data_IF_272071200202
#
_entry.id   IF_272071200202
#
_cell.length_a   1.000
_cell.length_b   1.000
_cell.length_c   1.000
_cell.angle_alpha   90.00
_cell.angle_beta   90.00
_cell.angle_gamma   90.00
#
_symmetry.space_group_name_H-M   'P 1'
#
loop_
_entity.id
_entity.type
_entity.pdbx_description
1 polymer ?
#
# COMPACT_ATOMS: atom_id res chain seq x y z
N UNK A 1 8.44 -30.38 -16.72
CA UNK A 1 7.24 -29.73 -16.72
C UNK A 1 7.40 -28.28 -16.16
N UNK A 2 6.56 -27.26 -16.56
CA UNK A 2 6.50 -26.00 -15.90
C UNK A 2 6.33 -25.85 -14.48
N UNK A 3 7.09 -25.72 -13.46
CA UNK A 3 6.44 -25.22 -12.11
C UNK A 3 5.01 -24.94 -11.68
N UNK A 4 3.87 -25.10 -12.01
CA UNK A 4 2.39 -24.40 -11.89
C UNK A 4 2.17 -24.09 -10.16
N UNK A 5 3.19 -24.61 -9.41
CA UNK A 5 3.36 -23.58 -8.47
C UNK A 5 3.45 -21.92 -8.53
N UNK A 6 4.92 -22.17 -9.02
CA UNK A 6 5.15 -21.03 -9.26
C UNK A 6 4.49 -20.04 -10.13
N UNK A 7 3.93 -20.66 -11.16
CA UNK A 7 2.54 -19.97 -11.73
C UNK A 7 1.73 -19.48 -11.73
N UNK A 8 1.35 -20.17 -10.67
CA UNK A 8 0.28 -19.51 -9.87
C UNK A 8 0.59 -18.24 -9.04
N UNK A 9 1.87 -18.53 -8.63
CA UNK A 9 1.99 -17.59 -7.21
C UNK A 9 2.93 -16.19 -8.21
N UNK A 10 3.11 -16.34 -8.82
CA UNK A 10 3.62 -14.78 -10.20
C UNK A 10 2.39 -14.20 -10.52
N UNK A 11 1.05 -15.41 -11.14
CA UNK A 11 -0.22 -15.01 -11.23
C UNK A 11 -0.97 -13.79 -10.26
N UNK A 12 -0.37 -14.42 -9.07
CA UNK A 12 -0.87 -13.59 -7.73
C UNK A 12 -0.59 -12.60 -7.78
N UNK A 13 0.87 -12.61 -7.81
CA UNK A 13 1.68 -11.11 -7.45
C UNK A 13 1.32 -9.91 -8.45
N UNK A 14 1.39 -10.54 -9.84
CA UNK A 14 1.22 -10.04 -10.81
C UNK A 14 -0.42 -9.25 -10.89
N UNK A 15 -1.15 -10.00 -10.47
CA UNK A 15 -2.78 -9.41 -10.10
C UNK A 15 -2.87 -8.45 -8.85
N UNK A 16 -2.19 -8.62 -7.96
CA UNK A 16 -2.10 -7.71 -6.91
C UNK A 16 -1.44 -6.29 -7.20
N UNK A 17 -0.33 -6.56 -8.31
CA UNK A 17 0.05 -5.19 -8.46
C UNK A 17 -0.49 -4.73 -9.16
N UNK A 18 -1.21 -5.24 -10.14
CA UNK A 18 -2.60 -4.15 -11.10
C UNK A 18 -3.50 -3.86 -10.48
N UNK A 19 -3.90 -4.53 -9.07
CA UNK A 19 -5.19 -3.76 -8.37
C UNK A 19 -4.13 -3.00 -7.75
N UNK A 20 -3.35 -2.68 -7.33
CA UNK A 20 -2.48 -1.75 -6.59
C UNK A 20 -2.72 -0.61 -7.41
N UNK A 21 -1.88 -0.77 -8.62
CA UNK A 21 -1.84 0.43 -9.63
C UNK A 21 -3.10 1.08 -9.84
N UNK A 22 -4.23 0.20 -10.16
CA UNK A 22 -5.88 0.60 -10.24
C UNK A 22 -6.16 1.48 -9.34
N UNK A 23 -6.19 0.97 -8.22
CA UNK A 23 -6.53 1.52 -6.63
C UNK A 23 -5.58 3.15 -6.63
N UNK A 24 -4.41 3.14 -6.41
CA UNK A 24 -3.57 4.32 -6.25
C UNK A 24 -4.41 5.38 -7.71
N UNK A 25 -4.50 4.76 -8.68
CA UNK A 25 -5.17 6.00 -9.84
C UNK A 25 -6.10 6.72 -8.93
N UNK A 26 -7.04 5.72 -8.35
CA UNK A 26 -8.32 6.76 -8.02
C UNK A 26 -8.45 7.13 -6.66
N UNK A 27 -6.70 6.66 -6.12
CA UNK A 27 -6.99 7.35 -4.43
C UNK A 27 -6.20 9.11 -5.44
N UNK A 28 -5.30 8.77 -5.81
CA UNK A 28 -4.94 10.14 -6.64
C UNK A 28 -5.96 11.12 -6.93
N UNK A 29 -6.59 10.47 -7.80
CA UNK A 29 -7.79 11.48 -8.23
C UNK A 29 -8.90 11.89 -6.70
N UNK A 30 -9.17 10.83 -5.98
CA UNK A 30 -9.72 10.98 -4.92
C UNK A 30 -8.89 12.40 -4.07
N UNK A 31 -7.50 11.98 -3.66
CA UNK A 31 -6.55 13.10 -3.20
C UNK A 31 -6.84 14.53 -3.89
N UNK A 32 -6.94 14.82 -5.07
CA UNK A 32 -7.15 16.00 -6.14
C UNK A 32 -8.19 16.68 -5.57
N UNK A 33 -9.36 15.76 -5.41
CA UNK A 33 -10.69 16.28 -5.70
C UNK A 33 -10.70 16.99 -3.88
N UNK A 34 -10.34 16.09 -2.85
CA UNK A 34 -9.90 16.74 -1.32
C UNK A 34 -9.27 18.40 -1.78
N UNK A 35 -8.08 18.06 -2.07
CA UNK A 35 -7.20 19.27 -1.76
C UNK A 35 -7.90 20.47 -2.67
N UNK A 36 -8.71 20.39 -3.65
CA UNK A 36 -9.43 21.48 -4.14
C UNK A 36 -10.29 21.70 -3.18
N UNK A 37 -11.33 21.26 -2.98
CA UNK A 37 -12.25 21.45 -1.99
C UNK A 37 -11.86 21.87 -0.72
N UNK A 38 -10.63 21.52 0.22
CA UNK A 38 -10.64 21.78 1.52
C UNK A 38 -9.89 22.87 1.04
N UNK A 39 -9.02 23.63 0.13
CA UNK A 39 -8.37 24.75 -0.54
C UNK A 39 -9.60 25.85 -0.77
N UNK A 40 -10.44 25.38 -1.76
CA UNK A 40 -11.96 26.19 -1.90
C UNK A 40 -12.66 26.81 -0.26
N UNK A 41 -12.77 25.65 0.42
CA UNK A 41 -13.72 25.69 1.93
C UNK A 41 -12.96 26.65 2.44
N UNK A 42 -11.29 26.26 3.01
CA UNK A 42 -10.42 27.42 3.61
C UNK A 42 -10.72 28.55 2.81
N UNK A 43 -10.97 28.98 1.49
CA UNK A 43 -11.00 29.95 1.27
C UNK A 43 -11.99 30.85 1.01
N UNK A 44 -13.25 30.23 1.19
CA UNK A 44 -14.43 30.82 1.62
C UNK A 44 -14.61 31.42 2.73
N UNK A 45 -14.34 30.27 3.71
CA UNK A 45 -14.76 30.37 4.95
C UNK A 45 -13.59 31.52 6.08
N UNK A 46 -12.38 31.05 5.64
CA UNK A 46 -11.29 32.39 6.27
C UNK A 46 -11.74 33.56 6.02
N UNK A 47 -11.97 34.38 7.09
CA UNK A 47 -11.44 36.05 6.65
C UNK A 47 -10.34 36.39 6.92
N UNK A 48 -10.06 37.66 5.87
CA UNK A 48 -8.99 38.40 5.59
C UNK A 48 -8.74 39.39 5.66
N UNK A 49 -7.87 39.93 5.61
CA UNK A 49 -7.27 41.53 5.32
C UNK A 49 -6.94 42.33 4.09
N UNK A 50 -6.85 43.12 4.25
CA UNK A 50 -6.42 43.40 2.26
C UNK A 50 -5.34 43.25 1.70
N UNK A 51 -4.50 43.35 2.75
CA UNK A 51 -3.04 42.31 1.99
C UNK A 51 -3.58 40.56 1.96
N UNK A 52 -4.55 40.20 2.36
CA UNK A 52 -4.85 38.96 2.18
C UNK A 52 -4.10 38.34 3.59
N UNK A 53 -4.12 38.73 4.73
CA UNK A 53 -3.59 37.90 5.84
C UNK A 53 -4.80 36.75 6.71
N UNK A 54 -4.56 36.48 7.26
CA UNK A 54 -6.02 35.50 7.89
C UNK A 54 -5.89 36.18 9.41
N UNK A 55 -7.32 36.41 9.54
CA UNK A 55 -7.84 37.13 10.79
C UNK A 55 -9.43 36.42 11.90
N UNK A 56 -9.39 35.51 11.37
CA UNK A 56 -10.68 34.84 11.81
C UNK A 56 -10.65 33.31 12.53
N UNK A 57 -10.00 33.59 13.75
CA UNK A 57 -9.58 32.13 14.79
C UNK A 57 -11.04 31.21 14.94
N UNK A 58 -12.38 32.02 15.07
CA UNK A 58 -12.94 31.57 15.28
C UNK A 58 -13.51 30.54 14.16
N UNK A 59 -13.98 31.05 12.56
CA UNK A 59 -13.74 30.53 11.29
C UNK A 59 -12.60 29.65 11.22
N UNK A 60 -11.27 29.48 11.88
CA UNK A 60 -10.56 28.35 11.65
C UNK A 60 -10.75 26.94 12.64
N UNK A 61 -11.45 27.86 13.72
CA UNK A 61 -12.51 26.30 14.68
C UNK A 61 -13.43 25.54 13.77
N UNK A 62 -14.06 26.56 13.44
CA UNK A 62 -15.63 26.11 12.99
C UNK A 62 -15.10 25.03 11.35
N UNK A 63 -14.12 24.93 11.06
CA UNK A 63 -14.02 24.19 9.81
C UNK A 63 -13.76 23.09 9.79
N UNK A 64 -13.37 22.31 11.34
CA UNK A 64 -13.03 21.20 11.30
C UNK A 64 -13.65 20.20 10.66
N UNK A 65 -15.36 19.91 11.16
CA UNK A 65 -16.21 19.29 10.81
C UNK A 65 -16.56 19.46 9.12
N UNK A 66 -16.63 20.37 8.67
CA UNK A 66 -16.30 20.65 6.69
C UNK A 66 -15.52 19.87 6.33
N UNK A 67 -14.13 20.06 6.78
CA UNK A 67 -12.86 18.91 6.37
C UNK A 67 -13.18 17.72 6.33
N UNK A 68 -13.51 17.16 7.44
CA UNK A 68 -13.79 15.87 7.82
C UNK A 68 -15.22 15.46 7.09
N UNK A 69 -16.36 16.51 6.53
CA UNK A 69 -17.42 15.72 5.54
C UNK A 69 -16.39 15.26 3.90
N UNK A 70 -15.80 16.46 4.01
CA UNK A 70 -15.16 16.30 2.61
C UNK A 70 -14.40 14.92 2.46
N UNK A 71 -12.96 14.94 3.82
CA UNK A 71 -12.52 13.67 3.83
C UNK A 71 -13.60 12.00 3.71
N UNK A 72 -14.35 12.58 4.82
CA UNK A 72 -15.40 11.10 4.19
C UNK A 72 -16.60 10.97 3.26
N UNK A 73 -16.29 12.24 2.62
CA UNK A 73 -17.25 11.56 0.83
C UNK A 73 -16.07 10.96 -0.26
N UNK A 74 -15.29 11.42 -0.19
CA UNK A 74 -14.05 11.21 -0.71
C UNK A 74 -13.12 10.28 -0.49
N UNK A 75 -12.65 10.03 0.54
CA UNK A 75 -11.54 9.25 0.90
C UNK A 75 -12.15 7.73 1.10
N UNK A 76 -13.37 8.43 2.15
CA UNK A 76 -13.82 6.42 2.96
C UNK A 76 -14.54 6.12 2.27
N UNK A 77 -15.05 7.05 0.99
CA UNK A 77 -16.09 6.18 -0.26
C UNK A 77 -15.06 5.42 -1.15
N UNK A 78 -13.49 5.76 -1.26
CA UNK A 78 -12.36 5.51 -2.36
C UNK A 78 -12.58 4.14 -1.08
N UNK A 79 -11.68 4.29 -0.24
CA UNK A 79 -11.41 3.25 0.92
C UNK A 79 -12.52 1.97 0.92
N UNK A 80 -14.15 2.38 0.74
CA UNK A 80 -14.67 1.26 1.15
C UNK A 80 -15.03 0.62 -0.35
N UNK A 81 -14.77 1.45 -1.33
CA UNK A 81 -14.68 0.66 -2.94
C UNK A 81 -13.49 -0.45 -2.63
N UNK A 82 -12.40 0.03 -2.41
CA UNK A 82 -11.02 -1.07 -2.24
C UNK A 82 -11.30 -2.21 -1.42
N UNK A 83 -11.90 -2.60 -0.23
CA UNK A 83 -12.41 -2.92 0.76
C UNK A 83 -13.28 -4.24 0.14
N UNK A 84 -14.38 -3.57 -0.40
CA UNK A 84 -15.23 -4.15 -0.89
C UNK A 84 -15.22 -4.90 -1.77
N UNK A 85 -14.52 -4.18 -3.03
CA UNK A 85 -14.09 -4.88 -4.40
C UNK A 85 -12.81 -5.18 -4.30
N UNK A 86 -11.98 -4.57 -3.96
CA UNK A 86 -10.72 -5.20 -4.32
C UNK A 86 -10.27 -7.02 -3.59
N UNK A 87 -10.95 -6.62 -2.15
CA UNK A 87 -10.63 -7.75 -1.58
C UNK A 87 -11.50 -8.85 -1.82
N UNK A 88 -12.23 -8.73 -2.36
CA UNK A 88 -13.55 -9.46 -2.55
C UNK A 88 -13.09 -10.25 -3.94
N UNK A 89 -12.40 -9.46 -4.94
CA UNK A 89 -11.38 -9.57 -6.34
C UNK A 89 -10.48 -10.28 -5.76
N UNK A 90 -9.36 -10.51 -4.80
CA UNK A 90 -8.39 -10.60 -4.23
C UNK A 90 -8.94 -12.30 -3.73
N UNK A 91 -9.92 -12.21 -2.67
CA UNK A 91 -10.56 -13.97 -2.53
C UNK A 91 -10.73 -14.50 -3.13
N UNK A 92 -11.44 -14.25 -4.24
CA UNK A 92 -11.64 -15.18 -5.51
C UNK A 92 -10.16 -15.58 -6.54
N UNK A 93 -9.09 -14.71 -6.56
CA UNK A 93 -7.99 -15.05 -7.15
C UNK A 93 -6.94 -15.99 -6.10
N UNK A 94 -7.34 -15.90 -5.12
CA UNK A 94 -6.42 -16.99 -3.80
C UNK A 94 -7.02 -18.34 -4.19
N UNK A 95 -8.53 -18.00 -4.07
CA UNK A 95 -9.61 -19.47 -4.59
C UNK A 95 -9.24 -20.12 -5.95
N UNK A 96 -9.01 -19.25 -7.36
CA UNK A 96 -8.50 -19.44 -8.59
C UNK A 96 -7.53 -20.42 -8.46
N UNK A 97 -6.16 -19.82 -7.91
CA UNK A 97 -4.60 -20.58 -7.93
C UNK A 97 -4.85 -21.19 -6.92
N UNK A 98 -5.44 -22.11 -5.88
CA UNK A 98 -5.79 -23.21 -5.76
C UNK A 98 -6.20 -24.30 -6.58
N UNK A 99 -7.82 -24.07 -6.92
CA UNK A 99 -7.81 -24.52 -8.24
C UNK A 99 -6.80 -25.21 -8.82
N UNK A 100 -6.44 -24.19 -9.56
CA UNK A 100 -5.24 -24.78 -10.36
C UNK A 100 -3.95 -25.52 -10.06
N UNK A 101 -3.83 -25.31 -8.75
CA UNK A 101 -2.79 -26.52 -8.19
C UNK A 101 -3.02 -28.33 -8.47
N UNK A 102 -4.59 -28.08 -8.41
CA UNK A 102 -4.63 -29.47 -8.59
C UNK A 102 -4.97 -30.53 -7.94
N UNK A 103 -3.26 -30.92 -6.91
CA UNK A 103 -3.34 -31.69 -6.04
C UNK A 103 -3.47 -31.82 -4.42
N UNK A 104 -4.59 -30.49 -4.25
CA UNK A 104 -4.99 -29.97 -3.09
C UNK A 104 -6.66 -30.74 -3.01
N UNK A 105 -6.55 -31.08 -1.98
CA UNK A 105 -8.05 -32.06 -1.74
C UNK A 105 -9.03 -30.86 -2.48
N UNK A 106 -10.07 -31.55 -2.74
CA UNK A 106 -11.22 -30.46 -3.55
C UNK A 106 -11.96 -29.23 -2.20
N UNK A 107 -12.22 -29.81 -1.12
CA UNK A 107 -13.26 -29.24 -0.20
C UNK A 107 -12.10 -27.73 0.20
N UNK A 108 -10.54 -28.07 -0.01
CA UNK A 108 -9.61 -26.48 0.13
C UNK A 108 -9.48 -25.89 -1.57
N UNK A 109 -9.94 -26.49 -2.27
CA UNK A 109 -9.75 -24.88 -3.88
C UNK A 109 -11.02 -24.15 -3.62
N UNK A 110 -12.13 -24.63 -2.95
CA UNK A 110 -13.21 -23.37 -3.02
C UNK A 110 -12.83 -23.09 -1.20
N UNK A 111 -13.30 -21.14 -1.25
CA UNK A 111 -13.36 -20.63 -0.17
C UNK A 111 -14.31 -21.49 0.88
N UNK A 112 -13.90 -21.95 1.93
CA UNK A 112 -14.72 -22.02 3.08
C UNK A 112 -15.51 -21.10 3.84
N UNK A 113 -16.79 -21.69 4.97
CA UNK A 113 -17.55 -20.72 5.49
C UNK A 113 -16.29 -20.20 6.01
N UNK A 114 -14.96 -20.70 6.94
CA UNK A 114 -13.86 -20.24 7.64
C UNK A 114 -13.32 -19.36 7.17
N UNK A 115 -12.88 -19.42 5.46
CA UNK A 115 -12.48 -18.17 4.65
C UNK A 115 -13.40 -16.75 4.48
N UNK A 116 -14.26 -17.19 4.66
CA UNK A 116 -15.27 -16.21 4.04
C UNK A 116 -15.42 -15.05 5.61
N UNK A 117 -15.46 -15.94 6.31
CA UNK A 117 -15.29 -14.91 7.97
C UNK A 117 -14.11 -14.57 8.35
N UNK A 118 -12.97 -14.97 7.60
CA UNK A 118 -11.88 -14.47 7.67
C UNK A 118 -11.65 -13.05 7.04
N UNK A 119 -12.25 -13.24 5.22
CA UNK A 119 -12.53 -12.40 4.36
C UNK A 119 -13.29 -11.32 5.02
N UNK A 120 -14.81 -11.32 5.59
CA UNK A 120 -15.26 -10.69 6.49
C UNK A 120 -14.35 -9.59 7.69
N UNK A 121 -13.78 -10.24 8.19
CA UNK A 121 -12.73 -9.87 9.58
C UNK A 121 -12.15 -9.01 9.17
N UNK A 122 -11.26 -9.25 7.56
CA UNK A 122 -9.50 -8.75 7.59
C UNK A 122 -10.32 -7.47 6.94
N UNK A 123 -11.55 -7.11 5.81
CA UNK A 123 -12.36 -6.35 5.51
C UNK A 123 -12.56 -4.86 6.41
N UNK A 124 -13.22 -5.08 7.20
CA UNK A 124 -13.76 -4.43 8.88
C UNK A 124 -12.38 -3.76 9.23
N UNK A 125 -10.78 -4.82 10.00
CA UNK A 125 -9.98 -4.55 10.00
C UNK A 125 -9.32 -3.02 9.46
N UNK A 126 -9.14 -3.32 7.98
CA UNK A 126 -8.23 -2.75 7.18
C UNK A 126 -9.13 -1.52 6.79
N UNK A 127 -11.02 -1.65 6.66
CA UNK A 127 -11.42 -0.45 7.00
C UNK A 127 -11.71 0.74 8.01
N UNK A 128 -11.10 0.03 9.17
CA UNK A 128 -10.71 0.66 10.18
C UNK A 128 -9.03 1.46 9.91
N UNK A 129 -8.46 0.83 9.79
CA UNK A 129 -7.19 1.37 9.24
C UNK A 129 -7.22 2.45 8.39
N UNK A 130 -8.23 2.64 7.25
CA UNK A 130 -8.30 3.82 6.46
C UNK A 130 -9.28 5.11 7.16
N UNK A 131 -10.18 4.63 7.93
CA UNK A 131 -10.41 5.86 8.52
C UNK A 131 -9.56 6.29 9.69
N UNK A 132 -8.78 6.23 10.12
CA UNK A 132 -7.40 5.90 11.11
C UNK A 132 -7.23 7.32 10.26
N UNK A 133 -6.43 6.73 8.90
CA UNK A 133 -6.02 8.10 8.23
C UNK A 133 -6.96 9.25 8.16
N UNK A 134 -8.04 8.99 7.88
CA UNK A 134 -8.94 10.05 7.22
C UNK A 134 -9.47 11.29 8.87
N UNK A 135 -9.30 10.46 9.89
CA UNK A 135 -9.39 10.86 11.03
C UNK A 135 -8.28 11.86 11.83
N UNK A 136 -7.07 11.08 11.46
CA UNK A 136 -5.53 11.97 11.52
C UNK A 136 -4.98 12.62 10.94
N UNK A 137 -6.11 12.90 9.35
CA UNK A 137 -5.65 14.23 8.57
C UNK A 137 -6.75 15.01 8.16
N UNK A 138 -7.74 14.56 8.63
CA UNK A 138 -9.03 15.65 9.26
C UNK A 138 -8.14 16.63 10.64
N UNK A 139 -7.53 16.09 11.50
CA UNK A 139 -6.87 16.79 12.42
C UNK A 139 -5.74 17.95 12.02
N UNK A 140 -5.24 17.18 11.50
CA UNK A 140 -3.62 17.77 10.99
C UNK A 140 -4.44 19.04 10.09
N UNK A 141 -5.16 19.01 9.39
CA UNK A 141 -5.59 20.13 8.12
C UNK A 141 -6.33 21.16 8.97
N UNK A 142 -6.99 20.07 9.91
CA UNK A 142 -7.69 21.47 10.85
C UNK A 142 -6.50 22.64 11.55
N UNK A 143 -5.46 21.93 12.22
CA UNK A 143 -4.44 22.52 12.82
C UNK A 143 -3.92 23.16 11.77
N UNK A 144 -3.32 22.78 10.91
CA UNK A 144 -2.55 23.49 10.01
C UNK A 144 -3.66 24.77 9.66
N UNK A 145 -4.43 24.66 9.68
CA UNK A 145 -5.51 25.98 9.26
C UNK A 145 -6.02 27.01 10.29
N UNK A 146 -5.69 26.28 11.39
CA UNK A 146 -5.75 27.16 13.08
C UNK A 146 -4.32 27.79 13.22
N UNK A 147 -3.03 27.35 12.82
CA UNK A 147 -2.18 28.12 13.27
C UNK A 147 -1.63 28.78 12.28
N UNK A 148 -1.64 28.86 10.90
CA UNK A 148 -1.77 30.01 10.07
C UNK A 148 -2.88 31.52 10.41
N UNK A 149 -3.80 30.81 10.66
CA UNK A 149 -5.08 32.05 11.04
C UNK A 149 -4.52 32.58 12.71
N UNK A 150 -3.62 32.23 13.44
CA UNK A 150 -3.36 32.65 14.84
C UNK A 150 -2.10 33.67 14.43
N UNK A 151 -1.07 32.73 13.71
CA UNK A 151 0.47 33.86 13.34
C UNK A 151 -0.47 34.79 12.57
N UNK A 152 -1.52 34.78 11.85
CA UNK A 152 -1.53 35.82 10.82
C UNK A 152 -1.23 35.71 9.14
N UNK A 153 -0.94 34.59 9.09
CA UNK A 153 -0.47 33.95 7.70
C UNK A 153 -1.31 34.47 6.58
N UNK A 154 -0.21 34.99 5.26
CA UNK A 154 -1.05 34.89 3.83
C UNK A 154 -1.75 33.54 3.78
N UNK A 155 -3.06 33.51 3.35
CA UNK A 155 -3.63 32.98 2.78
C UNK A 155 -3.42 31.46 1.21
N UNK A 156 -2.37 32.64 0.83
CA UNK A 156 -1.19 31.83 -0.11
C UNK A 156 -0.63 30.88 0.89
N UNK A 157 -0.18 30.66 1.66
CA UNK A 157 1.35 30.22 2.78
C UNK A 157 0.18 28.94 3.13
N UNK A 158 -1.16 29.43 4.04
CA UNK A 158 -1.99 28.34 4.04
C UNK A 158 -2.88 27.32 3.19
N UNK A 159 -2.64 27.82 1.70
CA UNK A 159 -2.97 26.73 0.71
C UNK A 159 -1.64 26.09 0.13
N UNK A 160 -0.68 26.63 0.32
CA UNK A 160 0.48 25.77 0.21
C UNK A 160 0.75 24.37 1.05
N UNK A 161 0.47 24.88 2.52
CA UNK A 161 0.66 24.15 3.20
C UNK A 161 -0.17 23.04 3.46
N UNK A 162 -1.82 23.42 3.27
CA UNK A 162 -2.90 22.71 3.20
C UNK A 162 -2.54 21.38 1.71
N UNK A 163 -2.22 21.84 0.53
CA UNK A 163 -1.46 21.03 -0.43
C UNK A 163 -0.45 19.82 -0.46
N UNK A 164 0.23 20.60 0.62
CA UNK A 164 1.64 19.78 1.00
C UNK A 164 0.96 18.70 1.86
N UNK A 165 0.10 18.52 2.64
CA UNK A 165 -0.16 18.05 3.89
C UNK A 165 -1.34 17.02 3.03
N UNK A 166 -2.14 17.50 2.47
CA UNK A 166 -2.41 16.49 1.14
C UNK A 166 -1.29 15.48 0.54
N UNK A 167 -1.11 15.99 -0.42
CA UNK A 167 -0.42 15.65 -1.43
C UNK A 167 0.86 15.29 -1.57
N UNK A 168 1.78 16.14 -0.55
CA UNK A 168 2.78 16.28 -0.59
C UNK A 168 3.68 17.15 -1.29
N UNK A 169 4.90 17.15 -1.37
CA UNK A 169 5.66 18.18 -2.03
C UNK A 169 5.43 18.03 -3.55
N UNK A 170 4.99 17.27 -4.33
CA UNK A 170 4.71 16.64 -5.52
C UNK A 170 3.52 17.78 -6.24
N UNK A 171 2.95 18.58 -5.25
CA UNK A 171 1.76 19.87 -5.58
C UNK A 171 1.99 21.14 -5.90
N UNK A 172 3.33 21.21 -5.35
CA UNK A 172 3.89 22.71 -5.56
C UNK A 172 5.17 22.76 -5.04
N UNK A 173 6.45 23.66 -5.92
CA UNK A 173 7.47 24.09 -5.48
C UNK A 173 7.73 25.21 -5.82
N UNK A 174 8.58 26.61 -4.85
CA UNK A 174 9.36 27.70 -5.41
C UNK A 174 10.98 26.93 -6.27
N UNK A 175 10.62 26.60 -6.03
CA UNK A 175 12.37 26.00 -6.78
C UNK A 175 11.50 25.33 -8.36
N UNK A 176 12.21 26.34 -8.85
CA UNK A 176 12.12 26.30 -10.56
C UNK A 176 12.29 25.21 -10.90
N UNK A 177 13.28 24.76 -10.98
CA UNK A 177 13.64 23.22 -11.14
C UNK A 177 13.07 21.92 -10.79
N UNK A 178 12.65 21.81 -9.38
CA UNK A 178 12.05 20.94 -9.04
C UNK A 178 10.27 20.84 -9.56
N UNK A 179 9.70 22.61 -9.54
CA UNK A 179 8.67 22.68 -10.33
C UNK A 179 8.68 21.61 -11.43
N UNK A 180 9.42 22.04 -12.43
CA UNK A 180 9.27 21.33 -13.67
C UNK A 180 9.32 20.19 -13.87
N UNK A 181 10.09 19.37 -12.90
CA UNK A 181 9.84 17.84 -12.48
C UNK A 181 8.49 17.78 -12.19
N UNK A 182 7.98 18.48 -11.08
CA UNK A 182 6.40 17.96 -10.73
C UNK A 182 5.51 17.87 -12.04
N UNK A 183 5.70 19.00 -12.93
CA UNK A 183 4.68 19.57 -14.05
C UNK A 183 5.15 18.06 -14.95
N UNK A 184 6.26 17.57 -15.08
CA UNK A 184 6.43 16.48 -15.84
C UNK A 184 6.30 15.30 -15.22
N UNK A 185 5.89 15.04 -13.81
CA UNK A 185 5.26 13.92 -13.58
C UNK A 185 4.14 14.14 -13.56
N UNK A 186 3.46 15.10 -13.49
CA UNK A 186 2.00 15.29 -13.21
C UNK A 186 1.39 15.03 -14.73
N UNK A 187 2.09 15.19 -15.79
CA UNK A 187 1.78 15.42 -17.07
C UNK A 187 2.16 13.62 -17.83
N UNK A 188 3.15 13.11 -17.40
CA UNK A 188 3.17 11.92 -17.76
C UNK A 188 3.24 10.59 -16.80
N UNK A 189 2.96 10.76 -15.85
CA UNK A 189 2.86 9.76 -14.37
C UNK A 189 1.74 8.48 -15.09
N UNK A 190 1.34 8.63 -15.82
CA UNK A 190 0.08 7.17 -16.30
C UNK A 190 0.77 6.95 -17.69
N UNK A 191 1.59 7.69 -18.53
CA UNK A 191 2.31 7.39 -19.74
C UNK A 191 2.91 6.35 -19.77
N UNK A 192 2.98 5.03 -20.37
CA UNK A 192 3.77 3.80 -19.95
C UNK A 192 5.48 3.82 -20.77
N UNK A 193 5.38 4.32 -21.95
CA UNK A 193 6.53 4.92 -22.57
C UNK A 193 7.24 6.02 -21.82
N UNK A 194 6.85 6.45 -21.07
CA UNK A 194 7.39 7.25 -20.47
C UNK A 194 8.07 7.46 -18.72
N UNK A 195 7.37 5.70 -18.77
CA UNK A 195 7.52 5.20 -17.39
C UNK A 195 8.85 5.40 -16.54
N UNK A 196 10.38 5.38 -17.30
CA UNK A 196 11.06 5.27 -16.70
C UNK A 196 11.66 6.62 -16.60
N UNK A 197 11.56 7.64 -17.39
CA UNK A 197 12.06 9.10 -17.36
C UNK A 197 10.73 9.52 -15.95
N UNK A 198 9.71 9.09 -15.71
CA UNK A 198 9.08 9.59 -14.53
C UNK A 198 9.60 9.12 -13.61
N UNK A 199 10.07 7.89 -13.17
CA UNK A 199 10.67 6.97 -12.23
C UNK A 199 11.94 7.67 -12.14
N UNK A 200 13.05 8.34 -12.89
CA UNK A 200 14.01 9.38 -12.93
C UNK A 200 13.40 10.87 -11.76
N UNK A 201 12.86 11.13 -12.71
CA UNK A 201 12.46 12.22 -12.48
C UNK A 201 11.52 12.33 -10.88
N UNK A 202 10.77 11.66 -10.20
CA UNK A 202 10.58 11.15 -9.18
C UNK A 202 11.86 10.80 -7.94
N UNK A 203 12.81 10.24 -8.44
CA UNK A 203 14.04 9.66 -7.73
C UNK A 203 14.65 11.43 -7.68
N UNK A 204 15.05 11.87 -8.46
CA UNK A 204 15.72 13.32 -8.52
C UNK A 204 14.90 14.56 -7.40
N UNK A 205 13.31 14.50 -7.53
CA UNK A 205 13.16 15.17 -6.85
C UNK A 205 12.84 14.44 -5.17
N UNK A 206 13.08 13.47 -4.68
CA UNK A 206 13.43 12.50 -3.53
C UNK A 206 14.72 12.73 -3.22
N UNK A 207 15.32 12.80 -3.49
CA UNK A 207 17.13 13.33 -3.40
C UNK A 207 17.08 14.77 -3.32
N UNK A 208 16.68 15.68 -3.97
CA UNK A 208 16.24 17.11 -3.52
C UNK A 208 15.75 17.52 -2.38
N UNK A 209 14.97 16.68 -2.34
CA UNK A 209 13.41 16.76 -0.64
C UNK A 209 13.66 15.90 0.06
N UNK A 210 15.31 15.32 0.40
CA UNK A 210 15.42 14.31 1.00
C UNK A 210 14.63 14.25 2.41
N UNK A 211 14.57 15.51 2.97
CA UNK A 211 13.64 15.70 3.54
C UNK A 211 12.53 15.57 4.38
N UNK A 212 11.74 16.03 3.38
CA UNK A 212 10.64 15.98 2.61
C UNK A 212 9.59 14.08 2.36
N UNK A 213 10.87 13.15 2.51
CA UNK A 213 10.38 11.82 2.54
C UNK A 213 9.55 11.45 3.53
N UNK A 214 10.21 12.12 4.50
CA UNK A 214 9.59 12.07 5.71
C UNK A 214 8.41 12.71 6.47
N UNK A 215 7.86 12.93 5.70
CA UNK A 215 7.00 13.99 5.05
C UNK A 215 5.33 13.34 5.31
N UNK A 216 4.58 13.55 6.44
CA UNK A 216 3.91 13.28 6.89
C UNK A 216 2.12 13.63 6.03
N UNK A 217 2.28 13.43 4.98
CA UNK A 217 1.49 13.66 3.96
C UNK A 217 -0.12 12.44 3.73
N UNK A 218 -1.13 12.82 3.14
CA UNK A 218 -2.11 11.56 3.37
C UNK A 218 -1.77 10.82 2.20
N UNK A 219 -1.27 10.85 1.31
CA UNK A 219 -1.06 10.13 0.10
C UNK A 219 -0.14 9.58 0.52
N UNK A 220 1.07 9.83 1.28
CA UNK A 220 2.05 8.47 1.36
C UNK A 220 1.28 7.80 1.95
N UNK A 221 0.51 7.44 3.34
CA UNK A 221 -0.18 7.30 4.48
C UNK A 221 -1.09 6.37 3.78
N UNK A 222 -2.13 6.97 3.05
CA UNK A 222 -3.04 6.05 2.12
C UNK A 222 -2.57 5.02 1.22
N UNK A 223 -1.24 5.20 0.63
CA UNK A 223 -0.60 4.87 -0.65
C UNK A 223 -0.27 3.56 0.00
N UNK A 224 0.65 3.38 1.45
CA UNK A 224 1.32 2.70 1.94
C UNK A 224 0.34 1.26 2.70
N UNK A 225 -0.78 1.95 3.22
CA UNK A 225 -1.65 1.42 3.85
C UNK A 225 -2.51 0.31 2.58
N UNK A 226 -2.57 1.05 1.34
CA UNK A 226 -3.23 0.56 0.08
C UNK A 226 -2.50 -0.91 -0.15
N UNK A 227 -1.30 -0.28 -0.56
CA UNK A 227 -0.09 -1.40 -0.86
C UNK A 227 0.04 -2.51 0.45
N UNK A 228 -0.07 -2.44 1.83
CA UNK A 228 0.36 -3.31 2.44
C UNK A 228 -0.67 -4.42 2.55
N UNK A 229 -2.15 -3.46 2.87
CA UNK A 229 -3.75 -4.28 2.88
C UNK A 229 -3.73 -5.21 1.84
N UNK A 230 -3.50 -5.14 0.42
CA UNK A 230 -3.44 -5.77 -0.29
C UNK A 230 -2.90 -6.92 -0.44
N UNK A 231 -1.71 -6.98 0.23
CA UNK A 231 -0.54 -7.89 -0.39
C UNK A 231 -0.71 -8.66 1.14
N UNK A 232 -1.09 -8.19 2.68
CA UNK A 232 -1.10 -9.17 3.62
C UNK A 232 -2.53 -9.68 3.81
N UNK A 233 -3.37 -9.13 2.96
CA UNK A 233 -4.93 -9.79 2.92
C UNK A 233 -4.55 -11.00 2.18
N UNK A 234 -4.24 -10.54 0.73
CA UNK A 234 -3.65 -12.08 -0.12
C UNK A 234 -2.39 -13.19 0.59
N UNK A 235 -1.59 -12.82 1.48
CA UNK A 235 -0.95 -13.74 2.35
C UNK A 235 -1.95 -14.20 3.08
N UNK A 236 -2.76 -13.40 4.23
CA UNK A 236 -3.08 -13.78 5.50
C UNK A 236 -4.57 -14.98 5.02
N UNK A 237 -4.92 -14.67 3.69
CA UNK A 237 -5.85 -15.99 3.26
C UNK A 237 -4.95 -16.97 2.50
N UNK A 238 -4.16 -16.80 2.17
CA UNK A 238 -3.55 -18.11 1.19
C UNK A 238 -2.45 -18.79 2.36
N UNK A 239 -1.96 -17.98 4.06
CA UNK A 239 -1.85 -19.05 4.91
C UNK A 239 -3.06 -19.98 5.42
N UNK A 240 -4.16 -19.13 5.66
CA UNK A 240 -5.01 -20.14 6.64
C UNK A 240 -5.63 -20.93 5.36
N UNK A 241 -5.67 -20.29 4.45
CA UNK A 241 -6.29 -21.67 3.76
C UNK A 241 -4.92 -22.79 3.29
N UNK A 242 -4.08 -22.52 2.72
CA UNK A 242 -2.88 -23.43 3.09
C UNK A 242 -2.21 -24.68 4.17
N UNK A 243 -2.70 -24.15 5.53
CA UNK A 243 -2.80 -24.68 6.68
C UNK A 243 -4.26 -25.70 6.43
N UNK A 244 -4.71 -25.21 6.62
CA UNK A 244 -6.75 -26.07 6.35
C UNK A 244 -6.18 -26.99 5.78
N UNK A 245 -5.49 -27.19 4.20
CA UNK A 245 -5.47 -28.30 3.20
C UNK A 245 -3.78 -28.93 3.74
N UNK A 246 -3.35 -28.47 4.86
CA UNK A 246 -2.35 -29.63 5.22
C UNK A 246 -0.80 -29.69 4.73
N UNK A 247 -0.94 -28.31 3.85
CA UNK A 247 0.42 -27.94 3.52
C UNK A 247 1.16 -27.51 4.25
N UNK A 248 2.75 -27.90 4.78
CA UNK A 248 3.48 -27.38 5.92
C UNK A 248 4.65 -26.97 5.34
N UNK A 249 5.16 -26.78 3.92
CA UNK A 249 6.25 -26.53 3.31
C UNK A 249 5.95 -25.24 2.69
N UNK A 250 7.28 -24.22 2.32
CA UNK A 250 7.09 -23.11 1.72
C UNK A 250 8.06 -22.48 0.49
N UNK A 251 7.34 -22.32 -0.45
CA UNK A 251 8.80 -21.45 -1.37
C UNK A 251 8.26 -19.80 -1.38
N UNK A 252 9.19 -18.95 -1.38
CA UNK A 252 9.28 -17.73 -1.65
C UNK A 252 9.78 -17.01 -3.31
N UNK A 253 8.65 -16.73 -3.75
CA UNK A 253 8.75 -16.01 -5.54
C UNK A 253 8.23 -14.58 -5.16
N UNK A 254 9.51 -13.94 -6.27
CA UNK A 254 8.68 -12.56 -6.40
C UNK A 254 10.21 -11.99 -7.17
N UNK A 255 10.13 -11.33 -8.00
CA UNK A 255 11.26 -10.48 -8.82
C UNK A 255 12.62 -10.06 -7.75
N UNK A 256 13.45 -9.58 -8.00
CA UNK A 256 14.48 -9.79 -7.27
C UNK A 256 15.00 -7.94 -7.92
N UNK A 257 14.90 -6.47 -7.37
CA UNK A 257 15.41 -5.69 -8.07
C UNK A 257 16.47 -5.30 -6.91
N UNK A 258 17.07 -4.35 -7.47
CA UNK A 258 18.27 -3.58 -6.59
C UNK A 258 17.86 -2.77 -5.22
N UNK A 259 16.46 -2.50 -4.92
CA UNK A 259 16.29 -2.19 -3.55
C UNK A 259 15.27 -3.48 -2.58
N UNK A 260 16.21 -4.48 -3.35
CA UNK A 260 15.09 -5.76 -2.71
C UNK A 260 15.88 -6.12 -1.30
N UNK A 261 15.61 -6.05 -0.02
CA UNK A 261 16.00 -6.33 1.00
C UNK A 261 17.09 -7.69 0.97
N UNK A 262 17.90 -7.89 1.42
CA UNK A 262 18.54 -8.42 1.78
C UNK A 262 18.29 -10.03 1.59
N UNK A 263 17.28 -10.46 3.16
CA UNK A 263 16.14 -11.10 3.80
C UNK A 263 15.49 -11.58 2.26
N UNK A 264 14.48 -11.20 1.46
CA UNK A 264 13.83 -11.46 0.60
C UNK A 264 14.79 -11.90 -0.75
N UNK A 265 15.91 -10.77 -0.81
CA UNK A 265 16.72 -11.50 -2.02
C UNK A 265 17.15 -12.93 -1.70
N UNK A 266 17.37 -13.45 -0.22
CA UNK A 266 18.45 -14.73 0.09
C UNK A 266 17.45 -15.73 -0.33
N UNK A 267 15.99 -15.78 0.42
CA UNK A 267 14.96 -16.21 0.56
C UNK A 267 14.54 -16.84 -0.86
N UNK A 268 14.65 -15.95 -2.14
CA UNK A 268 14.26 -16.03 -3.15
C UNK A 268 15.19 -16.65 -3.83
N UNK A 269 16.25 -16.45 -4.14
CA UNK A 269 17.42 -17.35 -4.47
C UNK A 269 18.03 -18.30 -3.57
N UNK A 270 17.29 -18.64 -2.60
CA UNK A 270 17.75 -20.08 -2.01
C UNK A 270 18.51 -19.94 -1.09
N UNK A 271 19.36 -18.61 -0.56
CA UNK A 271 21.25 -18.52 -0.12
C UNK A 271 20.74 -19.16 1.32
N UNK A 272 19.43 -19.29 1.90
CA UNK A 272 19.50 -19.90 3.55
C UNK A 272 18.89 -20.95 2.99
N UNK A 273 18.86 -22.03 2.42
CA UNK A 273 18.31 -23.33 2.32
C UNK A 273 19.00 -23.87 1.62
N UNK A 274 19.07 -25.34 2.54
CA UNK A 274 19.77 -26.58 2.69
C UNK A 274 19.50 -27.44 1.73
N UNK A 275 17.50 -27.49 1.56
CA UNK A 275 16.81 -28.71 1.40
C UNK A 275 16.99 -28.04 -0.89
N UNK A 276 16.96 -28.93 -1.47
CA UNK A 276 16.76 -29.08 -3.23
C UNK A 276 15.33 -28.44 -2.92
N UNK A 277 15.49 -27.81 -4.43
CA UNK A 277 14.35 -27.45 -4.60
C UNK A 277 14.07 -25.55 -3.99
N UNK A 278 14.78 -25.35 -2.91
CA UNK A 278 14.30 -23.97 -2.26
C UNK A 278 13.00 -24.21 -1.25
N UNK A 279 12.77 -25.66 -0.49
CA UNK A 279 11.54 -25.43 0.62
C UNK A 279 11.90 -25.04 2.00
N UNK A 280 10.91 -24.43 2.66
CA UNK A 280 11.78 -24.17 3.50
C UNK A 280 10.24 -24.68 4.97
N UNK A 281 10.36 -24.94 5.76
CA UNK A 281 9.56 -25.28 6.71
C UNK A 281 8.46 -23.70 7.23
N UNK A 282 7.75 -23.98 7.61
CA UNK A 282 7.22 -22.59 8.46
C UNK A 282 7.94 -22.14 9.57
N UNK A 283 8.65 -23.47 10.32
CA UNK A 283 9.35 -22.82 11.47
C UNK A 283 10.63 -22.14 10.76
N UNK A 284 11.58 -22.77 10.27
CA UNK A 284 12.84 -22.21 9.47
C UNK A 284 12.74 -20.33 9.18
N UNK A 285 11.27 -19.87 8.36
CA UNK A 285 10.78 -18.82 8.18
C UNK A 285 10.79 -17.80 9.26
N UNK A 286 10.17 -18.73 10.75
CA UNK A 286 9.88 -17.67 11.60
C UNK A 286 11.15 -17.35 12.17
N UNK A 287 12.33 -18.60 12.23
CA UNK A 287 13.23 -18.22 13.03
C UNK A 287 14.15 -17.89 12.14
N UNK A 288 14.57 -17.50 10.71
CA UNK A 288 15.17 -16.73 10.23
C UNK A 288 14.55 -15.00 10.05
N UNK A 289 13.39 -15.12 10.87
CA UNK A 289 12.55 -13.43 10.07
C UNK A 289 12.71 -13.25 11.81
N UNK A 290 12.92 -14.07 12.80
CA UNK A 290 13.47 -13.61 14.49
C UNK A 290 14.67 -13.31 14.67
N UNK A 291 15.62 -14.22 14.01
CA UNK A 291 16.65 -13.83 13.94
C UNK A 291 17.70 -12.63 13.53
N UNK A 292 16.85 -12.15 12.38
CA UNK A 292 17.50 -11.15 11.51
C UNK A 292 16.43 -9.55 12.00
N UNK A 293 17.29 -8.22 12.17
CA UNK A 293 16.41 -6.67 11.55
C UNK A 293 17.13 -6.45 10.82
N UNK A 294 16.06 -5.57 10.16
CA UNK A 294 16.72 -4.77 8.94
C UNK A 294 15.42 -3.43 8.83
N UNK A 295 15.43 -2.37 8.12
CA UNK A 295 14.78 -1.47 8.10
C UNK A 295 13.25 -1.43 7.34
N UNK A 296 12.29 -1.27 8.15
CA UNK A 296 11.22 -1.49 7.66
C UNK A 296 10.43 -2.92 7.71
N UNK A 297 10.75 -3.79 9.05
CA UNK A 297 10.38 -5.18 9.64
C UNK A 297 9.07 -4.51 10.11
N UNK A 298 8.58 -5.47 9.83
CA UNK A 298 6.97 -5.08 10.53
C UNK A 298 6.63 -6.18 11.63
N UNK A 299 6.38 -5.80 12.28
CA UNK A 299 5.86 -7.23 13.54
C UNK A 299 4.45 -7.66 12.83
N UNK A 300 4.36 -8.59 13.40
CA UNK A 300 3.15 -9.67 13.00
C UNK A 300 3.54 -11.01 12.63
N UNK A 301 3.29 -12.25 11.55
CA UNK A 301 3.57 -13.28 11.43
C UNK A 301 4.28 -13.24 10.41
N UNK A 302 4.98 -13.90 10.38
CA UNK A 302 6.40 -13.59 9.06
C UNK A 302 5.62 -14.17 7.99
N UNK A 303 4.98 -15.22 7.97
CA UNK A 303 4.28 -15.61 6.48
C UNK A 303 3.29 -14.62 5.79
N UNK A 304 2.70 -13.87 6.85
CA UNK A 304 2.03 -12.87 6.65
C UNK A 304 2.82 -11.49 6.09
N UNK A 305 3.51 -11.14 6.88
CA UNK A 305 4.15 -9.54 6.38
C UNK A 305 5.58 -9.83 5.67
N UNK A 306 5.92 -11.05 5.56
CA UNK A 306 6.76 -11.60 4.92
C UNK A 306 8.45 -10.35 4.98
N UNK A 307 8.57 -9.79 3.68
CA UNK A 307 10.14 -8.79 4.05
C UNK A 307 9.60 -7.65 5.09
N UNK A 308 8.28 -7.17 5.51
CA UNK A 308 7.57 -5.70 6.09
C UNK A 308 7.28 -5.26 4.65
N UNK A 309 6.85 -3.57 5.40
CA UNK A 309 6.35 -2.82 4.61
C UNK A 309 6.78 -2.60 3.29
N UNK A 310 5.75 -2.87 2.19
CA UNK A 310 6.36 -2.44 0.65
C UNK A 310 6.45 -3.72 0.06
N UNK A 311 6.96 -4.44 1.09
CA UNK A 311 7.38 -5.99 0.34
C UNK A 311 6.41 -6.86 -0.56
N UNK A 312 7.35 -7.17 -2.03
CA UNK A 312 6.32 -7.43 -3.16
C UNK A 312 6.74 -8.75 -3.25
N UNK A 313 7.14 -9.97 -2.45
CA UNK A 313 7.14 -11.06 -2.63
C UNK A 313 6.00 -12.07 -1.72
N UNK A 314 6.02 -13.42 -2.01
CA UNK A 314 4.58 -13.98 -1.50
C UNK A 314 4.95 -15.48 -1.30
N UNK A 315 4.62 -15.91 -0.19
CA UNK A 315 5.52 -17.15 0.15
C UNK A 315 3.94 -18.40 -1.13
N UNK A 316 4.45 -19.36 -1.35
CA UNK A 316 3.73 -20.81 -1.76
C UNK A 316 3.69 -21.56 -1.54
N UNK A 317 2.93 -21.58 -0.39
CA UNK A 317 3.10 -23.19 0.29
C UNK A 317 2.38 -24.52 -0.77
N UNK A 318 3.42 -25.33 0.08
CA UNK A 318 3.65 -26.72 -0.45
C UNK A 318 3.24 -27.86 -0.52
N UNK A 319 3.09 -28.90 -0.07
CA UNK A 319 3.25 -30.73 0.16
C UNK A 319 5.13 -31.03 -0.75
N UNK A 320 5.73 -31.07 0.29
CA UNK A 320 7.14 -32.25 0.01
C UNK A 320 6.92 -32.99 -0.91
N UNK A 321 5.72 -33.88 -0.93
CA UNK A 321 5.68 -35.15 -1.71
C UNK A 321 6.00 -34.42 -2.95
N UNK A 322 5.09 -33.60 -3.38
CA UNK A 322 4.91 -32.76 -4.80
C UNK A 322 6.48 -33.13 -5.47
N UNK A 323 7.51 -33.09 -4.57
CA UNK A 323 8.78 -32.54 -5.08
C UNK A 323 9.79 -33.80 -5.09
N UNK A 324 10.73 -34.40 -6.23
CA UNK A 324 11.73 -35.52 -6.20
C UNK A 324 12.73 -35.19 -5.71
N UNK A 325 13.86 -35.77 -5.85
CA UNK A 325 14.83 -35.63 -5.04
C UNK A 325 15.80 -34.72 -5.41
N UNK A 326 15.57 -34.44 -6.82
CA UNK A 326 16.45 -33.42 -7.12
C UNK A 326 15.32 -31.71 -6.71
N UNK A 327 14.34 -31.86 -6.15
CA UNK A 327 13.41 -31.02 -5.69
C UNK A 327 12.79 -30.10 -7.21
N UNK A 328 12.43 -31.19 -8.13
CA UNK A 328 11.75 -30.95 -9.37
C UNK A 328 10.11 -30.90 -8.72
N UNK A 329 9.44 -30.08 -9.57
CA UNK A 329 7.71 -30.55 -9.46
C UNK A 329 7.56 -32.03 -9.96
N UNK A 330 6.95 -32.51 -9.44
CA UNK A 330 6.18 -34.00 -10.09
C UNK A 330 4.95 -34.30 -10.52
N UNK A 331 4.21 -33.14 -10.10
CA UNK A 331 2.29 -33.35 -10.27
C UNK A 331 2.01 -32.49 -11.42
#
# INVERSE_FOLDING_TARGET
MSDIVKKSTEYRIKQIEIAEANYYRSLVKALDKIEREVVALANKDLGRTTDGRLIELQSAIAIRPKIKAILDREYLAWSDTVVREGFTKQAKRVEKAFKRIGNIPVEFQELTKGDLALVKNLKQQYFTQFKDVSNTFTRKLSEVTYQNVLVGNKFTELEKELRQTINGIYASSDDVEAQKLIDYINRNKYNKSKKAQVDRSIQTLQTKFARDRAGENMKRYASQILNDSLRDFDATLNFNKSRDAGLTFVKYYGDVIPTTRELCRNLVNGVYNKRKGGLFTINEIKDLWQSRSWSGKKSGNPLVVRGGYNCRHQFSYVNPDWYDSKGELII
#
